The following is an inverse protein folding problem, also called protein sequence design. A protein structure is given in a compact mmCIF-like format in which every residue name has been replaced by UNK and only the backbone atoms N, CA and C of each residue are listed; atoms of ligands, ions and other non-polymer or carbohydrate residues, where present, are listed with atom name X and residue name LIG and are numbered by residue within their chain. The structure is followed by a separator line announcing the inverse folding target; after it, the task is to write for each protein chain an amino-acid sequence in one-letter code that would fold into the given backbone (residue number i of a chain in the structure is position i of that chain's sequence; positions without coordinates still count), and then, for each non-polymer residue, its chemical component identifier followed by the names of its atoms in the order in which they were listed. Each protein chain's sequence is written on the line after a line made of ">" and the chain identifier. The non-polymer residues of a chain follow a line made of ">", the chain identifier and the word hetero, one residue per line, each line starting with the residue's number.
data_IF_045130128977
#
_entry.id   IF_045130128977
#
_cell.length_a   1.000
_cell.length_b   1.000
_cell.length_c   1.000
_cell.angle_alpha   90.00
_cell.angle_beta   90.00
_cell.angle_gamma   90.00
#
_symmetry.space_group_name_H-M   'P 1'
#
loop_
_entity.id
_entity.type
_entity.pdbx_description
1 polymer ?
#
# COMPACT_ATOMS: atom_id res chain seq x y z
N UNK A 1 180.97 -39.49 21.39
CA UNK A 1 182.19 -40.12 21.12
C UNK A 1 182.09 -41.24 20.60
N UNK A 2 183.13 -41.43 19.75
CA UNK A 2 183.47 -42.91 18.68
C UNK A 2 182.91 -44.10 18.97
N UNK A 3 183.23 -44.88 17.72
CA UNK A 3 183.81 -46.17 17.81
C UNK A 3 182.82 -47.49 18.36
N UNK A 4 181.97 -48.07 16.99
CA UNK A 4 182.67 -49.55 16.71
C UNK A 4 181.66 -50.78 16.28
N UNK A 5 181.66 -50.87 15.19
CA UNK A 5 182.12 -52.16 14.47
C UNK A 5 181.21 -53.62 14.93
N UNK A 6 181.31 -54.49 13.95
CA UNK A 6 181.13 -55.71 13.81
C UNK A 6 179.81 -56.37 14.49
N UNK A 7 179.92 -57.65 13.94
CA UNK A 7 180.44 -58.72 12.74
C UNK A 7 179.21 -59.75 12.90
N UNK A 8 179.15 -60.60 11.63
CA UNK A 8 178.46 -61.51 10.65
C UNK A 8 178.07 -63.07 10.68
N UNK A 9 177.34 -63.21 10.23
CA UNK A 9 176.81 -64.68 8.45
C UNK A 9 175.81 -65.00 8.70
N UNK A 10 175.65 -65.70 7.68
CA UNK A 10 174.49 -67.40 7.23
C UNK A 10 172.95 -66.19 6.41
N UNK A 11 172.91 -66.63 5.11
CA UNK A 11 172.41 -67.12 4.00
C UNK A 11 171.96 -68.24 4.40
N UNK A 12 170.17 -68.46 4.25
CA UNK A 12 169.60 -69.35 3.61
C UNK A 12 168.29 -69.33 3.82
N UNK A 13 167.24 -69.03 2.12
CA UNK A 13 165.85 -69.06 2.11
C UNK A 13 165.20 -67.53 2.02
N UNK A 14 165.32 -66.75 1.16
CA UNK A 14 164.61 -65.69 0.43
C UNK A 14 163.29 -65.77 -0.75
N UNK A 15 163.21 -67.08 -0.74
CA UNK A 15 162.62 -67.70 -1.89
C UNK A 15 161.01 -67.87 -1.77
N UNK A 16 160.34 -68.14 -0.78
CA UNK A 16 158.92 -68.14 -0.36
C UNK A 16 157.64 -67.07 0.20
N UNK A 17 158.10 -65.85 0.13
CA UNK A 17 157.40 -64.96 0.28
C UNK A 17 156.92 -63.85 -0.74
N UNK A 18 156.60 -64.85 -2.12
CA UNK A 18 156.08 -64.08 -3.08
C UNK A 18 155.61 -64.37 -3.66
N UNK A 19 154.92 -65.66 -4.25
CA UNK A 19 154.17 -66.24 -4.80
C UNK A 19 153.11 -66.42 -4.23
N UNK A 20 152.38 -66.83 -2.92
CA UNK A 20 150.92 -66.59 -2.73
C UNK A 20 150.25 -65.79 -2.53
N UNK A 21 150.76 -64.95 -1.90
CA UNK A 21 150.18 -63.24 -2.17
C UNK A 21 149.30 -62.74 -3.67
N UNK A 22 149.83 -63.39 -4.48
CA UNK A 22 149.42 -63.12 -5.73
C UNK A 22 148.81 -64.13 -6.59
N UNK A 23 148.48 -65.37 -5.90
CA UNK A 23 147.00 -66.23 -6.33
C UNK A 23 145.92 -65.82 -6.05
N UNK A 24 146.07 -65.29 -4.71
CA UNK A 24 144.74 -65.07 -4.25
C UNK A 24 143.66 -63.74 -4.76
N UNK A 25 145.22 -62.84 -5.26
CA UNK A 25 144.25 -61.43 -6.42
C UNK A 25 143.84 -61.62 -7.38
N UNK A 26 144.28 -62.82 -8.08
CA UNK A 26 144.10 -63.31 -9.56
C UNK A 26 142.45 -64.24 -9.29
N UNK A 27 142.55 -65.09 -8.44
CA UNK A 27 141.14 -65.22 -8.65
C UNK A 27 139.76 -64.69 -8.00
N UNK A 28 139.98 -63.64 -7.57
CA UNK A 28 138.77 -62.39 -7.09
C UNK A 28 138.57 -61.62 -8.08
N UNK A 29 139.56 -61.36 -9.11
CA UNK A 29 139.44 -60.77 -10.28
C UNK A 29 138.87 -61.16 -11.21
N UNK A 30 139.23 -62.40 -11.38
CA UNK A 30 138.02 -63.76 -12.36
C UNK A 30 136.46 -63.49 -12.16
N UNK A 31 136.33 -64.10 -10.36
CA UNK A 31 134.86 -63.90 -10.46
C UNK A 31 134.63 -62.56 -10.62
N UNK A 32 134.73 -61.38 -10.28
CA UNK A 32 134.18 -59.96 -10.53
C UNK A 32 134.03 -59.84 -12.23
N UNK A 33 134.63 -60.59 -12.68
CA UNK A 33 134.39 -60.21 -14.15
C UNK A 33 133.32 -61.21 -14.67
N UNK A 34 133.03 -62.38 -14.73
CA UNK A 34 131.63 -63.42 -15.06
C UNK A 34 130.85 -63.03 -14.61
N UNK A 35 130.60 -61.97 -13.42
CA UNK A 35 129.39 -61.39 -12.78
C UNK A 35 128.73 -60.22 -13.68
N UNK A 36 129.77 -59.34 -14.25
CA UNK A 36 129.62 -58.48 -14.94
C UNK A 36 129.19 -58.87 -16.86
N UNK A 37 129.61 -60.32 -17.33
CA UNK A 37 129.16 -60.67 -18.52
C UNK A 37 127.86 -61.24 -18.54
N UNK A 38 127.65 -61.83 -17.45
CA UNK A 38 126.00 -62.49 -17.16
C UNK A 38 124.51 -61.07 -16.88
N UNK A 39 125.15 -60.64 -16.61
CA UNK A 39 124.19 -59.04 -16.41
C UNK A 39 123.25 -57.79 -17.73
N UNK A 40 124.75 -58.15 -18.38
CA UNK A 40 124.77 -57.31 -19.77
C UNK A 40 123.94 -58.26 -20.77
N UNK A 41 124.00 -59.40 -20.89
CA UNK A 41 122.91 -60.27 -21.65
C UNK A 41 121.71 -60.27 -21.37
N UNK A 42 121.12 -60.15 -20.13
CA UNK A 42 119.78 -59.97 -19.75
C UNK A 42 119.17 -58.21 -19.94
N UNK A 43 119.95 -57.56 -19.95
CA UNK A 43 119.55 -56.48 -20.02
C UNK A 43 118.84 -55.72 -21.58
N UNK A 44 119.90 -56.25 -22.27
CA UNK A 44 118.98 -56.29 -23.92
C UNK A 44 118.31 -57.22 -24.59
N UNK A 45 117.80 -58.13 -24.01
CA UNK A 45 116.54 -58.57 -24.54
C UNK A 45 115.40 -58.11 -23.94
N UNK A 46 115.39 -57.04 -23.03
CA UNK A 46 114.18 -56.29 -22.34
C UNK A 46 113.91 -55.14 -23.25
N UNK A 47 114.85 -54.42 -23.66
CA UNK A 47 114.71 -53.32 -24.33
C UNK A 47 113.71 -53.36 -25.98
N UNK A 48 114.05 -54.64 -26.55
CA UNK A 48 113.56 -54.78 -28.05
C UNK A 48 111.75 -55.01 -27.41
N UNK A 49 111.10 -55.18 -26.59
CA UNK A 49 110.09 -55.71 -26.30
C UNK A 49 108.99 -54.83 -25.73
N UNK A 50 109.93 -53.99 -25.23
CA UNK A 50 108.78 -52.70 -25.04
C UNK A 50 108.89 -51.39 -26.06
N UNK A 51 109.94 -51.60 -26.93
CA UNK A 51 109.19 -50.72 -28.21
C UNK A 51 107.76 -50.92 -29.30
N UNK A 52 108.17 -52.26 -29.51
CA UNK A 52 106.68 -52.88 -30.26
C UNK A 52 105.46 -52.46 -29.31
N UNK A 53 104.80 -52.76 -28.31
CA UNK A 53 103.83 -52.43 -27.70
C UNK A 53 103.62 -51.02 -27.29
N UNK A 54 104.10 -49.81 -27.28
CA UNK A 54 104.16 -48.89 -27.77
C UNK A 54 103.49 -48.33 -28.95
N UNK A 55 103.45 -48.71 -29.87
CA UNK A 55 102.46 -48.33 -31.12
C UNK A 55 101.85 -49.13 -31.67
N UNK A 56 101.21 -49.99 -30.66
CA UNK A 56 100.19 -50.67 -30.90
C UNK A 56 98.95 -50.23 -30.09
N UNK A 57 99.19 -49.33 -28.59
CA UNK A 57 98.87 -49.09 -28.24
C UNK A 57 98.31 -47.57 -28.29
N UNK A 58 99.04 -46.55 -29.32
CA UNK A 58 98.52 -45.61 -29.79
C UNK A 58 97.45 -45.67 -30.49
N UNK A 59 98.32 -46.72 -31.53
CA UNK A 59 96.80 -47.11 -32.65
C UNK A 59 94.96 -47.26 -32.38
N UNK A 60 95.28 -48.17 -31.10
CA UNK A 60 94.10 -48.52 -30.72
C UNK A 60 92.88 -47.40 -30.14
N UNK A 61 94.23 -46.00 -29.04
CA UNK A 61 93.61 -45.29 -29.02
C UNK A 61 93.18 -44.00 -29.60
N UNK A 62 93.61 -43.86 -30.57
CA UNK A 62 93.54 -42.73 -32.14
C UNK A 62 92.34 -43.01 -32.45
N UNK A 63 91.49 -44.74 -32.58
CA UNK A 63 90.87 -45.29 -33.34
C UNK A 63 89.37 -45.48 -32.27
N UNK A 64 89.64 -45.44 -30.99
CA UNK A 64 88.23 -45.43 -29.80
C UNK A 64 88.02 -43.90 -30.04
N UNK A 65 89.01 -42.74 -30.30
CA UNK A 65 88.79 -41.30 -29.54
C UNK A 65 87.81 -40.73 -31.42
N UNK A 66 88.31 -41.45 -32.51
CA UNK A 66 87.44 -41.43 -33.35
C UNK A 66 86.60 -41.71 -33.33
N UNK A 67 85.90 -43.00 -33.11
CA UNK A 67 84.67 -43.33 -32.69
C UNK A 67 83.87 -42.54 -31.80
N UNK A 68 84.53 -42.09 -30.63
CA UNK A 68 83.66 -41.20 -29.61
C UNK A 68 83.33 -40.05 -30.32
N UNK A 69 84.06 -39.28 -30.86
CA UNK A 69 83.92 -37.95 -31.73
C UNK A 69 82.64 -38.14 -32.09
N UNK A 70 82.53 -39.43 -33.37
CA UNK A 70 80.86 -39.72 -34.06
C UNK A 70 80.16 -40.22 -33.38
N UNK A 71 79.77 -40.25 -32.05
CA UNK A 71 79.17 -40.97 -31.22
C UNK A 71 78.59 -40.07 -30.58
N UNK A 72 79.05 -38.30 -30.26
CA UNK A 72 79.14 -37.49 -29.63
C UNK A 72 77.93 -36.53 -30.42
N UNK A 73 78.74 -36.52 -32.02
CA UNK A 73 78.14 -35.49 -32.74
C UNK A 73 76.73 -36.06 -32.89
N UNK A 74 76.31 -37.28 -32.92
CA UNK A 74 74.69 -38.09 -33.31
C UNK A 74 74.13 -38.11 -31.77
N UNK A 75 74.67 -37.62 -30.76
CA UNK A 75 74.27 -37.72 -29.46
C UNK A 75 73.73 -35.83 -29.80
N UNK A 76 74.33 -35.23 -29.98
CA UNK A 76 74.36 -33.68 -29.91
C UNK A 76 73.21 -33.51 -30.91
N UNK A 77 73.42 -33.90 -32.27
CA UNK A 77 72.00 -33.97 -33.23
C UNK A 77 70.75 -34.45 -32.68
N UNK A 78 70.93 -35.55 -32.19
CA UNK A 78 69.39 -36.71 -31.27
C UNK A 78 69.07 -35.49 -30.14
N UNK A 79 69.76 -34.90 -29.34
CA UNK A 79 69.20 -33.73 -28.36
C UNK A 79 68.74 -32.59 -29.27
N UNK A 80 69.53 -32.26 -30.06
CA UNK A 80 69.10 -30.84 -30.81
C UNK A 80 67.48 -30.97 -31.41
N UNK A 81 67.82 -32.08 -31.74
CA UNK A 81 66.04 -32.66 -32.10
C UNK A 81 65.21 -32.78 -31.89
N UNK A 82 65.49 -33.46 -30.46
CA UNK A 82 64.13 -33.52 -29.65
C UNK A 82 64.02 -31.89 -29.07
N UNK A 83 65.37 -31.39 -28.61
CA UNK A 83 64.78 -29.91 -27.77
C UNK A 83 64.11 -29.36 -29.26
N UNK A 84 63.96 -29.48 -30.29
CA UNK A 84 63.28 -28.38 -31.62
C UNK A 84 61.78 -29.28 -31.23
N UNK A 85 61.79 -30.29 -31.24
CA UNK A 85 60.04 -31.08 -31.25
C UNK A 85 59.67 -30.56 -29.74
N UNK A 86 60.80 -30.67 -28.72
CA UNK A 86 59.90 -29.95 -27.74
C UNK A 86 59.70 -28.85 -27.29
N UNK A 87 60.51 -28.10 -27.54
CA UNK A 87 60.02 -26.20 -27.86
C UNK A 87 58.75 -26.13 -29.46
N UNK A 88 58.54 -27.11 -29.73
CA UNK A 88 57.09 -26.99 -31.27
C UNK A 88 55.97 -27.48 -30.39
N UNK A 89 56.16 -28.48 -29.37
CA UNK A 89 55.00 -28.89 -28.61
C UNK A 89 54.66 -28.24 -27.73
N UNK A 90 55.76 -27.32 -26.85
CA UNK A 90 55.52 -26.44 -26.15
C UNK A 90 54.56 -25.00 -26.69
N UNK A 91 55.52 -24.87 -27.58
CA UNK A 91 54.58 -23.91 -28.26
C UNK A 91 53.29 -24.15 -29.11
N UNK A 92 53.07 -24.98 -29.43
CA UNK A 92 51.47 -25.70 -30.01
C UNK A 92 50.44 -25.68 -29.10
N UNK A 93 51.46 -26.02 -27.72
CA UNK A 93 50.69 -26.15 -26.53
C UNK A 93 50.56 -24.56 -25.69
N UNK A 94 51.21 -23.74 -25.89
CA UNK A 94 50.98 -22.51 -25.35
C UNK A 94 49.94 -21.68 -26.62
N UNK A 95 50.01 -21.89 -27.76
CA UNK A 95 49.01 -21.29 -28.77
C UNK A 95 48.05 -21.87 -28.46
N UNK A 96 47.21 -23.12 -28.32
CA UNK A 96 46.05 -23.80 -27.44
C UNK A 96 45.62 -23.51 -26.35
N UNK A 97 46.67 -23.10 -25.59
CA UNK A 97 46.16 -22.93 -24.10
C UNK A 97 45.84 -21.21 -24.05
N UNK A 98 46.40 -20.44 -25.06
CA UNK A 98 46.06 -19.03 -25.38
C UNK A 98 44.17 -18.97 -26.11
N UNK A 99 44.24 -19.74 -27.15
CA UNK A 99 42.53 -20.06 -28.15
C UNK A 99 41.77 -19.89 -26.69
N UNK A 100 42.32 -21.49 -25.93
CA UNK A 100 41.17 -21.65 -25.07
C UNK A 100 41.11 -20.38 -23.99
N UNK A 101 42.15 -19.60 -24.07
CA UNK A 101 41.48 -18.56 -22.64
C UNK A 101 40.66 -17.75 -23.46
N UNK A 102 41.34 -17.56 -24.67
CA UNK A 102 40.39 -16.28 -25.60
C UNK A 102 38.89 -16.44 -25.73
N UNK A 103 38.79 -18.04 -25.80
CA UNK A 103 37.43 -18.79 -26.03
C UNK A 103 36.60 -18.68 -24.59
N UNK A 104 37.24 -18.62 -23.48
CA UNK A 104 36.44 -18.94 -22.09
C UNK A 104 36.23 -17.33 -22.03
N UNK A 105 37.25 -16.33 -22.31
CA UNK A 105 37.08 -14.88 -22.16
C UNK A 105 35.83 -14.58 -22.87
N UNK A 106 35.43 -14.98 -24.24
CA UNK A 106 34.56 -14.82 -25.10
C UNK A 106 32.90 -15.29 -24.47
N UNK A 107 33.18 -16.56 -23.60
CA UNK A 107 32.24 -17.30 -23.52
C UNK A 107 31.75 -16.28 -21.89
N UNK A 108 32.39 -16.06 -21.19
CA UNK A 108 32.31 -15.23 -20.27
C UNK A 108 32.08 -14.33 -20.45
N UNK A 109 32.23 -13.04 -21.43
CA UNK A 109 31.71 -12.05 -21.86
C UNK A 109 30.09 -12.34 -22.76
N UNK A 110 29.67 -13.46 -23.33
CA UNK A 110 28.31 -13.43 -23.45
C UNK A 110 27.24 -13.86 -22.41
N UNK A 111 28.22 -14.87 -21.84
CA UNK A 111 27.25 -14.80 -20.11
C UNK A 111 26.79 -13.74 -19.58
N UNK A 112 27.84 -12.82 -19.08
CA UNK A 112 27.80 -11.33 -18.81
C UNK A 112 26.59 -10.48 -19.12
N UNK A 113 26.63 -10.50 -20.69
CA UNK A 113 25.80 -10.07 -21.62
C UNK A 113 24.09 -10.12 -21.49
N UNK A 114 23.75 -11.89 -21.17
CA UNK A 114 22.95 -12.58 -21.14
C UNK A 114 22.68 -12.24 -19.45
N UNK A 115 23.07 -11.69 -18.66
CA UNK A 115 22.80 -11.62 -17.11
C UNK A 115 22.21 -10.63 -16.95
N UNK A 116 23.18 -9.63 -17.99
CA UNK A 116 22.85 -8.01 -17.93
C UNK A 116 20.73 -7.96 -18.57
N UNK A 117 21.03 -8.22 -19.86
CA UNK A 117 19.76 -8.58 -20.86
C UNK A 117 18.63 -9.18 -19.67
N UNK A 118 19.13 -10.03 -18.75
CA UNK A 118 18.10 -10.84 -17.68
C UNK A 118 17.65 -9.98 -16.67
N UNK A 119 18.38 -9.63 -16.12
CA UNK A 119 18.65 -8.47 -15.01
C UNK A 119 17.55 -7.55 -15.88
N UNK A 120 18.17 -6.59 -16.47
CA UNK A 120 17.42 -5.28 -16.98
C UNK A 120 16.06 -5.92 -17.56
N UNK A 121 15.41 -6.93 -18.03
CA UNK A 121 13.82 -7.75 -18.02
C UNK A 121 13.18 -8.14 -16.84
N UNK A 122 13.79 -8.34 -16.52
CA UNK A 122 13.27 -8.96 -14.54
C UNK A 122 13.29 -7.30 -13.83
N UNK A 123 13.92 -6.21 -14.16
CA UNK A 123 13.56 -4.44 -13.54
C UNK A 123 12.50 -3.92 -14.47
N UNK A 124 12.27 -4.51 -15.70
CA UNK A 124 11.16 -4.29 -16.39
C UNK A 124 10.16 -4.82 -16.02
N UNK A 125 9.90 -5.96 -16.06
CA UNK A 125 9.03 -6.64 -15.58
C UNK A 125 8.12 -6.22 -14.09
N UNK A 126 9.31 -6.16 -13.00
CA UNK A 126 9.38 -5.37 -11.78
C UNK A 126 8.45 -4.05 -11.72
N UNK A 127 8.90 -3.30 -12.61
CA UNK A 127 8.28 -1.60 -12.86
C UNK A 127 7.01 -1.73 -13.34
N UNK A 128 6.53 -2.76 -14.71
CA UNK A 128 5.27 -3.36 -15.15
C UNK A 128 4.34 -3.31 -14.08
N UNK A 129 4.53 -4.43 -13.12
CA UNK A 129 3.89 -4.98 -12.76
C UNK A 129 3.31 -3.91 -11.15
N UNK A 130 4.33 -3.31 -10.72
CA UNK A 130 4.40 -2.01 -9.76
C UNK A 130 3.31 -0.47 -10.68
N UNK A 131 3.27 -0.47 -11.82
CA UNK A 131 2.45 0.16 -12.08
C UNK A 131 1.26 -0.15 -12.42
N UNK A 132 0.58 -1.52 -12.61
CA UNK A 132 -0.26 -2.28 -12.71
C UNK A 132 -0.63 -1.89 -11.62
N UNK A 133 -0.06 -2.76 -9.99
CA UNK A 133 -0.89 -2.24 -8.95
C UNK A 133 -1.42 -1.10 -8.38
N UNK A 134 -0.34 -0.20 -8.60
CA UNK A 134 -0.74 1.28 -8.59
C UNK A 134 -2.08 2.04 -9.14
N UNK A 135 -1.97 1.38 -10.12
CA UNK A 135 -3.33 1.74 -11.14
C UNK A 135 -4.62 0.91 -10.20
N UNK A 136 -4.66 -0.22 -10.46
CA UNK A 136 -5.88 -1.07 -9.25
C UNK A 136 -5.94 -0.25 -7.95
N UNK A 137 -4.99 0.12 -7.19
CA UNK A 137 -5.05 1.01 -5.96
C UNK A 137 -5.45 2.24 -5.67
N UNK A 138 -5.49 3.01 -7.39
CA UNK A 138 -5.94 4.31 -7.34
C UNK A 138 -7.29 3.61 -7.49
N UNK A 139 -8.15 3.03 -8.95
CA UNK A 139 -9.15 2.56 -8.94
C UNK A 139 -9.78 2.96 -7.54
N UNK A 140 -9.38 1.20 -6.80
CA UNK A 140 -10.22 0.70 -5.02
C UNK A 140 -10.24 2.18 -4.54
N UNK A 141 -8.95 2.92 -4.35
CA UNK A 141 -9.46 4.45 -3.92
C UNK A 141 -10.46 5.50 -4.37
N UNK A 142 -10.22 5.35 -5.45
CA UNK A 142 -11.50 6.19 -6.10
C UNK A 142 -13.09 5.67 -6.06
N UNK A 143 -13.08 4.81 -6.10
CA UNK A 143 -14.44 3.24 -5.72
C UNK A 143 -14.93 3.52 -4.27
N UNK A 144 -13.99 3.41 -3.47
CA UNK A 144 -14.55 3.65 -1.47
C UNK A 144 -14.51 5.00 -1.58
N UNK A 145 -13.68 6.01 -2.08
CA UNK A 145 -14.29 7.49 -1.98
C UNK A 145 -15.38 7.62 -2.49
N UNK A 146 -15.89 7.36 -3.49
CA UNK A 146 -17.55 7.40 -4.28
C UNK A 146 -18.27 6.73 -3.44
N UNK A 147 -18.47 5.74 -2.35
CA UNK A 147 -18.98 4.87 -1.66
C UNK A 147 -19.26 5.75 -0.26
N UNK A 148 -17.95 5.93 0.22
CA UNK A 148 -18.14 6.51 1.10
C UNK A 148 -18.51 8.27 1.08
N UNK A 149 -19.02 8.65 -0.22
CA UNK A 149 -19.57 10.14 -0.51
C UNK A 149 -21.05 10.15 -0.29
N UNK A 150 -21.44 8.98 -0.78
CA UNK A 150 -22.84 8.42 -0.78
C UNK A 150 -23.39 7.99 0.28
N UNK A 151 -22.46 7.10 0.80
CA UNK A 151 -22.94 6.98 2.65
C UNK A 151 -23.64 8.13 2.90
N UNK A 152 -22.54 9.11 3.13
CA UNK A 152 -22.68 10.19 3.78
C UNK A 152 -23.61 11.26 3.28
N UNK A 153 -23.78 11.49 2.16
CA UNK A 153 -25.03 12.28 1.43
C UNK A 153 -26.26 11.98 1.61
N UNK A 154 -25.95 10.35 1.76
CA UNK A 154 -27.74 9.65 2.14
C UNK A 154 -27.93 9.87 3.59
N UNK A 155 -26.96 9.80 4.52
CA UNK A 155 -27.50 10.13 6.21
C UNK A 155 -27.93 11.32 6.46
N UNK A 156 -26.48 12.46 5.81
CA UNK A 156 -27.22 13.80 5.74
C UNK A 156 -28.76 14.45 5.12
N UNK A 157 -29.14 13.48 4.22
CA UNK A 157 -30.36 13.31 3.48
C UNK A 157 -31.26 13.40 4.69
N UNK A 158 -30.95 12.38 5.20
CA UNK A 158 -32.36 11.55 6.21
C UNK A 158 -32.30 12.53 7.35
N UNK A 159 -30.98 13.06 7.95
CA UNK A 159 -31.37 14.41 9.06
C UNK A 159 -32.06 15.12 8.50
N UNK A 160 -31.83 15.90 7.50
CA UNK A 160 -32.33 17.45 7.05
C UNK A 160 -34.33 16.72 7.23
N UNK A 161 -33.94 15.73 6.11
CA UNK A 161 -35.95 15.41 5.95
C UNK A 161 -36.16 15.43 7.35
N UNK A 162 -35.43 14.68 8.18
CA UNK A 162 -36.48 14.28 10.11
C UNK A 162 -36.31 15.52 10.58
N UNK A 163 -35.86 16.56 10.20
CA UNK A 163 -35.70 17.84 10.59
C UNK A 163 -36.85 19.06 10.17
N UNK A 164 -37.33 18.43 8.53
CA UNK A 164 -38.21 19.13 8.07
C UNK A 164 -39.31 18.73 8.33
N UNK A 165 -39.37 17.21 8.42
CA UNK A 165 -40.46 16.77 8.68
C UNK A 165 -40.88 16.88 10.48
N UNK A 166 -40.61 17.40 11.29
CA UNK A 166 -40.09 18.06 12.66
C UNK A 166 -40.73 19.29 12.69
N UNK A 167 -40.08 19.86 12.00
CA UNK A 167 -40.92 21.30 11.88
C UNK A 167 -42.14 21.70 11.41
N UNK A 168 -42.54 20.82 9.86
CA UNK A 168 -43.82 20.52 9.53
C UNK A 168 -44.71 20.52 10.53
N UNK A 169 -44.42 19.39 11.28
CA UNK A 169 -45.34 18.79 12.31
C UNK A 169 -45.62 20.22 13.31
N UNK A 170 -44.66 20.93 14.11
CA UNK A 170 -44.28 21.61 15.12
C UNK A 170 -45.41 23.02 14.51
N UNK A 171 -45.63 23.71 13.51
CA UNK A 171 -45.98 24.59 12.60
C UNK A 171 -47.56 24.04 12.51
N UNK A 172 -47.54 22.98 12.31
CA UNK A 172 -49.05 22.02 11.90
C UNK A 172 -49.54 22.49 13.38
N UNK A 173 -49.43 21.90 14.46
CA UNK A 173 -49.86 22.30 15.42
C UNK A 173 -50.02 23.22 16.11
N UNK A 174 -48.98 24.59 16.10
CA UNK A 174 -49.64 25.52 17.00
C UNK A 174 -50.36 26.21 15.84
N UNK A 175 -50.57 26.19 14.52
CA UNK A 175 -51.69 27.13 13.80
C UNK A 175 -53.16 26.07 14.23
N UNK A 176 -52.83 25.01 14.13
CA UNK A 176 -54.21 23.99 15.03
C UNK A 176 -54.76 24.58 16.73
N UNK A 177 -53.33 24.71 17.41
CA UNK A 177 -53.81 25.29 18.50
C UNK A 177 -54.02 26.99 18.32
N UNK A 178 -53.52 27.89 17.62
CA UNK A 178 -54.22 28.92 17.19
C UNK A 178 -55.60 29.07 16.55
N UNK A 179 -55.86 28.69 15.79
CA UNK A 179 -57.44 28.17 15.69
C UNK A 179 -58.21 27.79 16.90
N UNK A 180 -57.78 26.80 17.49
CA UNK A 180 -58.60 25.94 18.66
C UNK A 180 -58.81 27.46 19.59
N UNK A 181 -58.01 28.24 20.28
CA UNK A 181 -57.50 29.64 20.92
C UNK A 181 -58.49 29.99 20.95
N UNK A 182 -58.52 30.48 19.16
CA UNK A 182 -59.53 31.61 18.91
C UNK A 182 -61.08 31.21 18.75
N UNK A 183 -61.23 29.82 18.46
CA UNK A 183 -62.58 29.49 18.13
C UNK A 183 -63.23 30.11 19.76
N UNK A 184 -62.65 29.46 20.58
CA UNK A 184 -62.62 28.91 21.85
C UNK A 184 -63.60 30.71 22.49
N UNK A 185 -62.41 31.44 22.33
CA UNK A 185 -62.56 32.66 22.84
C UNK A 185 -63.80 33.57 21.81
N UNK A 186 -63.91 33.49 20.51
CA UNK A 186 -64.72 34.31 19.82
C UNK A 186 -66.25 33.67 20.15
N UNK A 187 -66.73 32.39 20.63
CA UNK A 187 -67.70 31.71 21.32
C UNK A 187 -68.22 32.27 22.49
N UNK A 188 -67.18 32.67 23.29
CA UNK A 188 -67.34 33.22 24.53
C UNK A 188 -67.93 34.63 24.44
N UNK A 189 -67.20 34.73 23.51
CA UNK A 189 -67.91 36.93 23.33
C UNK A 189 -69.07 36.49 22.41
N UNK A 190 -69.51 35.82 21.96
CA UNK A 190 -70.73 35.65 21.51
C UNK A 190 -71.91 35.35 22.50
N UNK A 191 -71.40 34.46 22.77
CA UNK A 191 -72.11 34.08 24.25
C UNK A 191 -72.19 35.53 25.18
N UNK A 192 -71.46 35.88 25.51
CA UNK A 192 -71.20 36.92 26.54
C UNK A 192 -71.91 38.04 26.12
N UNK A 193 -71.78 38.87 24.61
CA UNK A 193 -73.13 39.73 23.85
C UNK A 193 -74.57 38.72 24.18
N UNK A 194 -74.74 37.91 23.85
CA UNK A 194 -76.00 37.14 23.76
C UNK A 194 -76.52 37.23 25.13
N UNK A 195 -76.04 37.35 26.11
CA UNK A 195 -76.27 37.27 27.58
C UNK A 195 -76.63 38.98 28.02
N UNK A 196 -75.71 39.53 27.32
CA UNK A 196 -76.34 40.74 27.37
C UNK A 196 -77.49 41.72 26.90
N UNK A 197 -77.69 40.94 26.04
CA UNK A 197 -78.54 41.16 25.13
C UNK A 197 -79.88 40.80 25.46
N UNK A 198 -79.88 39.63 26.19
CA UNK A 198 -80.93 38.88 27.11
C UNK A 198 -81.32 39.50 28.09
N UNK A 199 -80.42 39.93 29.07
CA UNK A 199 -80.69 40.97 29.89
C UNK A 199 -81.27 42.21 29.63
N UNK A 200 -80.30 42.89 28.89
CA UNK A 200 -81.20 44.39 28.45
C UNK A 200 -82.86 44.25 28.30
N UNK A 201 -83.22 43.13 27.31
CA UNK A 201 -84.23 42.36 26.91
C UNK A 201 -85.30 42.16 27.98
N UNK A 202 -84.62 41.65 28.76
CA UNK A 202 -85.80 41.18 29.89
C UNK A 202 -86.03 42.85 30.89
N UNK A 203 -85.10 43.65 31.10
CA UNK A 203 -85.23 44.79 31.26
C UNK A 203 -86.79 45.81 30.71
N UNK A 204 -86.55 45.48 29.35
CA UNK A 204 -87.44 46.31 28.64
C UNK A 204 -88.70 45.35 28.47
N UNK A 205 -89.14 43.96 29.01
CA UNK A 205 -90.02 43.42 29.32
C UNK A 205 -90.93 43.77 30.53
N UNK A 206 -89.97 44.10 31.73
CA UNK A 206 -89.75 44.28 33.07
C UNK A 206 -90.51 45.66 33.01
N UNK A 207 -90.05 46.88 32.29
CA UNK A 207 -90.55 48.25 32.20
C UNK A 207 -91.76 47.94 31.04
N UNK A 208 -91.93 47.09 29.96
CA UNK A 208 -93.26 46.98 29.16
C UNK A 208 -94.48 46.12 30.06
N UNK A 209 -93.51 45.75 31.03
CA UNK A 209 -94.84 45.21 31.89
C UNK A 209 -95.77 45.84 32.86
N UNK A 210 -94.95 46.82 33.67
CA UNK A 210 -95.21 48.11 34.11
C UNK A 210 -95.95 48.92 34.37
N UNK A 211 -95.50 49.03 32.96
CA UNK A 211 -96.41 50.53 31.53
C UNK A 211 -97.60 49.33 31.84
N UNK A 212 -98.06 48.18 31.47
CA UNK A 212 -99.59 47.72 31.33
C UNK A 212 -100.19 47.72 32.66
N UNK A 213 -99.31 47.44 33.95
CA UNK A 213 -100.17 47.16 34.88
C UNK A 213 -100.36 48.55 35.40
N UNK A 214 -99.41 49.57 35.21
CA UNK A 214 -100.07 50.69 35.63
C UNK A 214 -101.10 51.69 34.80
N UNK A 215 -101.98 50.78 33.87
CA UNK A 215 -102.86 51.23 32.50
C UNK A 215 -103.51 50.55 33.20
N UNK A 216 -103.64 49.11 33.02
CA UNK A 216 -104.65 48.25 33.59
C UNK A 216 -105.48 48.80 35.22
N UNK A 217 -104.47 48.85 36.66
CA UNK A 217 -105.25 49.74 37.17
C UNK A 217 -105.76 50.86 37.33
N UNK A 218 -105.52 52.01 36.44
CA UNK A 218 -106.01 52.88 36.06
C UNK A 218 -107.55 52.90 35.66
N UNK A 219 -107.38 51.81 34.77
CA UNK A 219 -109.14 51.23 33.70
C UNK A 219 -109.87 50.30 34.68
N UNK A 220 -109.14 50.01 36.13
CA UNK A 220 -109.60 49.30 37.11
C UNK A 220 -110.33 50.00 38.05
N UNK A 221 -109.44 51.29 37.98
CA UNK A 221 -110.32 52.09 39.07
C UNK A 221 -111.63 53.15 38.64
N UNK A 222 -111.27 53.69 37.38
CA UNK A 222 -112.12 53.94 36.48
C UNK A 222 -113.42 52.86 36.60
N UNK A 223 -113.08 51.71 36.06
CA UNK A 223 -114.21 50.42 36.31
C UNK A 223 -115.17 50.79 37.60
N UNK A 224 -114.04 50.69 39.08
CA UNK A 224 -114.69 50.53 40.09
C UNK A 224 -115.68 52.15 40.40
N UNK A 225 -115.13 53.00 39.76
CA UNK A 225 -115.98 54.65 40.25
C UNK A 225 -117.22 54.48 39.73
N UNK A 226 -118.07 54.05 39.20
CA UNK A 226 -119.20 53.30 38.43
C UNK A 226 -120.27 53.16 39.73
N UNK A 227 -121.46 54.03 39.91
CA UNK A 227 -122.11 53.90 40.81
C UNK A 227 -123.49 52.50 40.87
N UNK A 228 -123.62 52.51 39.62
CA UNK A 228 -124.51 51.81 38.98
C UNK A 228 -123.58 50.27 38.81
N UNK A 229 -124.06 48.77 39.95
CA UNK A 229 -123.58 47.85 40.15
C UNK A 229 -123.19 46.87 39.05
N UNK A 230 -124.74 46.82 37.71
CA UNK A 230 -124.79 46.49 36.53
C UNK A 230 -122.86 46.69 35.78
N UNK A 231 -123.24 48.08 35.48
CA UNK A 231 -122.39 48.64 34.31
C UNK A 231 -120.66 48.56 35.61
N UNK A 232 -121.01 48.62 36.29
CA UNK A 232 -119.20 48.17 37.09
C UNK A 232 -118.99 46.93 37.31
N UNK A 233 -119.58 45.59 36.89
CA UNK A 233 -119.27 44.39 36.72
C UNK A 233 -118.89 44.35 35.21
N UNK A 234 -119.39 44.95 33.99
CA UNK A 234 -119.48 44.75 32.66
C UNK A 234 -118.06 45.45 32.50
N UNK A 235 -117.84 46.68 32.86
CA UNK A 235 -116.41 47.49 32.81
C UNK A 235 -115.12 46.41 33.58
N UNK A 236 -115.57 45.87 34.62
CA UNK A 236 -114.41 45.01 35.36
C UNK A 236 -114.30 43.97 34.30
N UNK A 237 -115.49 42.87 33.80
CA UNK A 237 -114.94 41.84 33.04
C UNK A 237 -114.39 42.61 31.80
N UNK A 238 -114.40 43.63 31.17
CA UNK A 238 -113.75 44.03 29.93
C UNK A 238 -112.06 44.52 30.30
N UNK A 239 -112.21 45.28 31.46
CA UNK A 239 -110.65 45.31 32.02
C UNK A 239 -109.98 43.89 31.82
N UNK A 240 -110.80 42.98 32.91
CA UNK A 240 -110.17 41.54 33.15
C UNK A 240 -109.84 40.99 31.15
N UNK A 241 -110.52 40.94 30.70
CA UNK A 241 -110.52 40.32 28.99
C UNK A 241 -109.02 40.95 28.70
N UNK A 242 -109.11 42.35 28.59
CA UNK A 242 -107.92 42.97 28.09
C UNK A 242 -106.61 42.74 28.84
N UNK A 243 -106.59 42.81 29.93
CA UNK A 243 -105.60 42.58 30.85
C UNK A 243 -105.08 40.70 30.34
N UNK A 244 -105.55 39.89 30.46
CA UNK A 244 -105.05 38.72 29.80
C UNK A 244 -104.91 38.51 28.15
N UNK A 245 -105.51 39.52 27.50
CA UNK A 245 -105.24 39.79 25.77
C UNK A 245 -103.68 40.13 25.79
N UNK A 246 -103.55 41.27 26.70
CA UNK A 246 -102.44 42.31 26.63
C UNK A 246 -101.26 41.74 27.37
N UNK A 247 -101.29 40.96 27.88
CA UNK A 247 -100.05 40.04 28.80
C UNK A 247 -100.14 39.67 28.10
N UNK A 248 -100.49 38.55 27.43
CA UNK A 248 -99.96 36.97 26.53
C UNK A 248 -99.32 37.91 25.57
N UNK A 249 -99.54 39.18 24.65
CA UNK A 249 -99.09 39.96 23.76
C UNK A 249 -97.95 40.23 23.82
N UNK A 250 -97.30 40.98 25.22
CA UNK A 250 -96.26 41.49 26.00
C UNK A 250 -95.15 40.19 26.17
N UNK A 251 -95.81 39.20 27.12
CA UNK A 251 -94.92 38.40 26.96
C UNK A 251 -94.74 37.08 25.73
N UNK A 252 -95.46 37.45 24.75
CA UNK A 252 -94.97 36.61 23.88
C UNK A 252 -94.29 37.45 22.56
N UNK A 253 -94.14 38.60 22.77
CA UNK A 253 -93.57 39.45 21.72
C UNK A 253 -91.80 39.24 22.40
N UNK A 254 -91.76 39.67 24.12
CA UNK A 254 -90.51 39.61 24.24
C UNK A 254 -89.94 38.05 24.14
N UNK A 255 -90.65 37.02 24.50
CA UNK A 255 -90.07 35.58 23.95
C UNK A 255 -89.99 35.50 23.07
N UNK A 256 -90.30 35.81 21.77
CA UNK A 256 -90.27 35.96 20.60
C UNK A 256 -88.65 36.45 20.35
N UNK A 257 -88.38 37.58 20.67
CA UNK A 257 -87.44 38.35 20.93
C UNK A 257 -86.19 37.44 21.33
N UNK A 258 -86.49 37.34 22.38
CA UNK A 258 -85.12 36.35 23.43
C UNK A 258 -84.71 34.95 22.50
N UNK A 259 -85.57 34.43 21.62
CA UNK A 259 -85.45 32.88 20.63
C UNK A 259 -84.75 33.38 19.61
N UNK A 260 -85.14 35.02 19.45
CA UNK A 260 -84.09 35.33 17.88
C UNK A 260 -82.78 35.76 18.44
N UNK A 261 -82.69 35.93 19.43
CA UNK A 261 -81.45 36.53 20.27
C UNK A 261 -80.43 34.72 20.57
N UNK A 262 -80.82 33.51 20.82
CA UNK A 262 -80.20 32.25 20.88
C UNK A 262 -80.29 32.02 19.75
N UNK A 263 -81.83 31.84 18.94
CA UNK A 263 -81.11 31.48 17.56
C UNK A 263 -79.72 32.19 16.19
N UNK A 264 -79.88 33.43 16.52
CA UNK A 264 -78.75 34.18 15.70
C UNK A 264 -77.52 33.86 17.07
N UNK A 265 -77.06 34.08 18.19
CA UNK A 265 -76.07 33.07 18.50
C UNK A 265 -75.23 32.26 17.95
N UNK A 266 -76.63 30.92 18.18
CA UNK A 266 -75.94 29.45 17.54
C UNK A 266 -75.76 29.45 15.70
N UNK A 267 -76.27 30.70 15.31
CA UNK A 267 -75.90 30.28 13.67
C UNK A 267 -74.58 30.98 13.71
N UNK A 268 -73.97 32.22 14.44
CA UNK A 268 -73.11 32.54 14.44
C UNK A 268 -71.50 31.71 15.22
N UNK A 269 -72.29 31.10 16.30
CA UNK A 269 -71.33 29.68 16.19
C UNK A 269 -70.46 28.76 15.89
N UNK A 270 -72.07 28.53 15.13
CA UNK A 270 -71.86 27.45 13.95
C UNK A 270 -70.84 28.06 12.80
N UNK A 271 -71.50 29.53 12.55
CA UNK A 271 -69.92 29.92 11.51
C UNK A 271 -68.94 29.90 12.04
N UNK A 272 -68.43 30.02 13.31
CA UNK A 272 -67.15 30.14 13.81
C UNK A 272 -66.42 29.01 13.61
N UNK A 273 -67.70 27.82 14.38
CA UNK A 273 -66.94 26.81 14.06
C UNK A 273 -66.41 26.27 12.92
N UNK A 274 -67.66 26.45 11.42
CA UNK A 274 -67.07 26.07 10.27
C UNK A 274 -65.71 26.55 9.95
N UNK A 275 -65.24 27.53 10.34
CA UNK A 275 -64.19 28.65 10.10
C UNK A 275 -62.76 27.84 10.42
N UNK A 276 -63.22 27.88 12.26
CA UNK A 276 -62.09 27.18 12.72
C UNK A 276 -61.66 26.17 12.01
N UNK A 277 -62.58 24.46 11.93
CA UNK A 277 -62.55 23.50 11.16
C UNK A 277 -61.71 23.60 9.68
N UNK A 278 -61.83 24.80 8.96
CA UNK A 278 -61.50 25.14 7.46
C UNK A 278 -60.26 25.34 7.89
N UNK A 279 -59.73 26.10 8.89
CA UNK A 279 -58.47 26.54 9.36
C UNK A 279 -57.45 25.31 9.47
N UNK A 280 -57.79 24.73 10.40
CA UNK A 280 -57.64 23.52 11.19
C UNK A 280 -56.83 22.20 9.92
N UNK A 281 -58.06 22.08 8.81
CA UNK A 281 -58.33 21.10 7.63
C UNK A 281 -57.06 21.47 6.93
N UNK A 282 -56.69 22.83 6.59
CA UNK A 282 -55.92 23.54 5.97
C UNK A 282 -54.63 23.53 6.75
N UNK A 283 -54.42 23.76 7.72
CA UNK A 283 -53.06 23.26 8.44
C UNK A 283 -52.41 21.82 8.39
N UNK A 284 -53.47 21.12 8.67
CA UNK A 284 -53.51 19.59 8.25
C UNK A 284 -52.96 19.33 6.89
N UNK A 285 -53.39 19.63 6.11
CA UNK A 285 -52.94 19.99 4.49
C UNK A 285 -51.77 20.41 4.59
N UNK A 286 -51.62 21.13 4.47
CA UNK A 286 -49.86 22.47 4.55
C UNK A 286 -49.26 21.01 4.92
N UNK A 287 -49.25 20.50 6.14
CA UNK A 287 -48.55 19.73 7.13
C UNK A 287 -48.14 18.52 6.04
N UNK A 288 -49.02 18.03 5.83
CA UNK A 288 -49.30 16.74 4.96
C UNK A 288 -48.23 16.77 3.41
N UNK A 289 -48.47 18.18 3.18
CA UNK A 289 -47.77 18.55 1.53
C UNK A 289 -46.23 18.90 1.93
N UNK A 290 -46.03 19.59 3.12
CA UNK A 290 -44.77 19.67 3.12
C UNK A 290 -44.04 18.43 3.82
N UNK A 291 -44.69 17.64 4.54
CA UNK A 291 -43.95 16.19 4.82
C UNK A 291 -43.85 15.24 3.51
N UNK A 292 -44.61 15.66 2.72
CA UNK A 292 -44.39 14.82 1.11
C UNK A 292 -42.93 15.47 0.30
N UNK A 293 -43.04 16.88 0.51
CA UNK A 293 -41.97 17.70 -0.22
C UNK A 293 -41.00 17.18 -0.04
N UNK A 294 -40.69 17.32 1.46
CA UNK A 294 -39.57 16.48 2.20
C UNK A 294 -39.09 15.48 1.85
N UNK A 295 -39.99 14.34 1.86
CA UNK A 295 -40.16 13.06 1.19
C UNK A 295 -39.18 12.64 0.14
N UNK A 296 -40.00 13.79 -0.87
CA UNK A 296 -39.55 13.64 -2.26
C UNK A 296 -38.25 14.00 -2.26
N UNK A 297 -37.38 15.51 -1.92
CA UNK A 297 -36.87 15.72 -1.72
C UNK A 297 -35.50 15.08 -1.56
N UNK A 298 -35.98 14.47 -0.32
CA UNK A 298 -34.73 13.15 0.20
C UNK A 298 -35.03 12.37 -0.86
N UNK A 299 -35.64 11.40 -1.57
CA UNK A 299 -36.08 10.34 -2.41
C UNK A 299 -34.74 11.36 -3.90
N UNK A 300 -34.85 12.40 -4.60
CA UNK A 300 -34.13 12.95 -5.23
C UNK A 300 -32.69 13.13 -5.09
N UNK A 301 -32.54 13.87 -3.89
CA UNK A 301 -31.00 13.94 -3.61
C UNK A 301 -29.82 12.42 -3.48
N UNK A 302 -30.84 11.19 -3.02
CA UNK A 302 -30.34 10.02 -2.69
C UNK A 302 -29.96 9.63 -4.31
N UNK A 303 -31.03 9.58 -5.11
CA UNK A 303 -30.91 9.33 -6.33
C UNK A 303 -29.90 10.03 -7.08
N UNK A 304 -29.71 11.52 -7.03
CA UNK A 304 -28.32 11.85 -7.63
C UNK A 304 -27.14 11.87 -6.70
N UNK A 305 -26.96 11.40 -5.44
CA UNK A 305 -25.92 10.71 -5.17
C UNK A 305 -25.58 9.49 -5.84
N UNK A 306 -26.56 8.86 -6.00
CA UNK A 306 -26.12 7.17 -6.56
C UNK A 306 -26.13 7.53 -7.62
N UNK A 307 -26.53 7.91 -9.16
CA UNK A 307 -25.68 8.50 -9.57
C UNK A 307 -24.38 9.13 -10.66
N UNK A 308 -24.30 10.11 -9.32
CA UNK A 308 -22.83 10.75 -9.17
C UNK A 308 -22.01 9.69 -8.79
N UNK A 309 -22.40 8.80 -7.77
CA UNK A 309 -20.85 7.73 -7.67
C UNK A 309 -21.18 6.57 -8.69
N UNK A 310 -22.15 6.64 -9.69
CA UNK A 310 -22.15 5.36 -10.86
C UNK A 310 -21.40 5.75 -11.43
N UNK A 311 -21.19 7.11 -12.03
CA UNK A 311 -20.63 8.06 -12.77
C UNK A 311 -18.87 8.49 -12.78
N UNK A 312 -18.95 8.24 -11.27
CA UNK A 312 -17.35 8.43 -10.32
C UNK A 312 -16.75 6.73 -10.23
N UNK A 313 -17.44 6.22 -10.42
CA UNK A 313 -16.67 4.27 -10.89
C UNK A 313 -16.64 4.25 -12.03
N UNK A 314 -17.70 4.55 -13.34
CA UNK A 314 -17.13 4.45 -14.52
C UNK A 314 -15.82 5.29 -15.04
N UNK A 315 -15.66 6.51 -14.18
CA UNK A 315 -14.24 7.39 -14.33
C UNK A 315 -13.01 6.82 -13.93
N UNK A 316 -13.56 6.16 -12.77
CA UNK A 316 -12.24 5.59 -12.43
C UNK A 316 -11.57 4.15 -13.41
N UNK A 317 -12.55 3.04 -13.32
CA UNK A 317 -12.27 2.05 -14.27
C UNK A 317 -11.51 2.34 -15.85
N UNK A 318 -12.67 3.91 -16.31
CA UNK A 318 -11.75 4.27 -17.54
C UNK A 318 -10.25 4.30 -17.28
N UNK A 319 -9.92 5.28 -16.37
CA UNK A 319 -8.88 5.63 -15.65
C UNK A 319 -7.84 4.14 -15.58
N UNK A 320 -8.07 3.31 -15.11
CA UNK A 320 -7.71 2.18 -15.03
C UNK A 320 -7.01 1.42 -16.15
N UNK A 321 -7.94 1.92 -17.29
CA UNK A 321 -7.80 1.21 -18.58
C UNK A 321 -6.61 1.85 -19.04
N UNK A 322 -6.71 3.20 -18.75
CA UNK A 322 -5.50 3.82 -19.71
C UNK A 322 -4.45 3.49 -19.01
N UNK A 323 -4.10 3.59 -17.69
CA UNK A 323 -2.61 3.65 -16.97
C UNK A 323 -2.24 2.20 -17.32
N UNK A 324 -2.92 0.68 -17.51
CA UNK A 324 -2.60 -0.44 -17.84
C UNK A 324 -2.15 -0.36 -19.15
N UNK A 325 -3.32 0.35 -19.91
CA UNK A 325 -2.67 0.29 -21.48
C UNK A 325 -1.17 0.73 -22.00
N UNK A 326 -1.73 2.05 -21.21
CA UNK A 326 -0.02 2.50 -20.99
C UNK A 326 1.12 2.11 -20.30
N UNK A 327 1.23 1.33 -19.26
CA UNK A 327 1.97 0.29 -18.56
C UNK A 327 2.70 -0.90 -19.71
N UNK A 328 1.74 -1.38 -20.74
CA UNK A 328 1.85 -2.41 -21.61
C UNK A 328 2.12 -1.51 -22.62
N UNK A 329 2.46 -0.74 -23.21
CA UNK A 329 3.24 -0.13 -24.51
C UNK A 329 4.25 0.68 -24.24
N UNK A 330 4.82 0.48 -23.06
CA UNK A 330 6.44 0.49 -22.47
C UNK A 330 6.66 -0.64 -23.20
N UNK A 331 6.54 -1.71 -23.40
CA UNK A 331 7.00 -2.86 -24.04
C UNK A 331 7.70 -2.91 -25.57
N UNK A 332 7.13 -1.59 -26.49
CA UNK A 332 7.38 -1.30 -27.85
C UNK A 332 8.37 -0.70 -27.97
N UNK A 333 8.78 0.38 -27.70
CA UNK A 333 9.87 1.30 -28.20
C UNK A 333 11.40 0.61 -27.46
N UNK A 334 12.02 -0.46 -28.55
CA UNK A 334 13.35 -0.33 -28.27
C UNK A 334 13.38 0.26 -29.87
#
# INVERSE_FOLDING_TARGET
>A
MGTSKKEPADRKKEGLKFEEKNREHRAELKGKQEKKRAVRKAITGKQAAWAQKGIEEEKQQEIKSKKEVVEFKKRKKKTEEEIKIFQAKKKAEEDRLEVRRKEREDERKGQLEYLKEMSNRNRWQINKDKKIQEAESKKLSKKTEADRKVQQTKLQSDVVQRQKMRTAQKDGLKKRGEANIKEEQTIVDIRNTARSDQARLKAQEQTSTLQLETRLDRDRAIANSYTNPAQKQMEIRKVDMVEKRERSRVVSKYKKLAEGIEVKANQDIQRVKREAKKTRDKATSDERKQKTDAQRERNQTRLQANKDSLQKKKTADKLEETEIIEARKFDVTE
#
